data_IF_170320427463
#
_entry.id   IF_170320427463
#
_cell.length_a   1.000
_cell.length_b   1.000
_cell.length_c   1.000
_cell.angle_alpha   90.00
_cell.angle_beta   90.00
_cell.angle_gamma   90.00
#
_symmetry.space_group_name_H-M   'P 1'
#
loop_
_entity.id
_entity.type
_entity.pdbx_description
1 polymer ?
#
# COMPACT_ATOMS: atom_id res chain seq x y z
N UNK A 1 56.13 51.56 -13.77
CA UNK A 1 56.47 50.64 -12.25
C UNK A 1 54.77 50.00 -11.54
N UNK A 2 54.83 49.15 -11.74
CA UNK A 2 55.58 47.59 -12.25
C UNK A 2 54.24 46.25 -11.99
N UNK A 3 54.00 45.24 -13.25
CA UNK A 3 53.75 44.01 -13.30
C UNK A 3 52.86 43.61 -11.58
N UNK A 4 52.00 42.98 -10.97
CA UNK A 4 51.88 41.24 -11.02
C UNK A 4 50.67 40.87 -11.45
N UNK A 5 50.65 39.63 -12.29
CA UNK A 5 49.37 38.69 -12.11
C UNK A 5 49.25 37.75 -11.00
N UNK A 6 48.21 37.41 -10.76
CA UNK A 6 47.83 36.38 -10.26
C UNK A 6 46.11 36.08 -10.64
N UNK A 7 46.60 34.93 -11.65
CA UNK A 7 44.92 33.95 -11.66
C UNK A 7 44.59 33.29 -10.36
N UNK A 8 43.26 32.88 -9.93
CA UNK A 8 42.91 31.75 -9.39
C UNK A 8 41.25 31.70 -9.42
N UNK A 9 40.83 30.38 -10.18
CA UNK A 9 40.13 29.38 -9.61
C UNK A 9 38.00 29.92 -9.29
N UNK A 10 37.74 29.69 -10.76
CA UNK A 10 36.55 29.30 -10.81
C UNK A 10 36.31 27.94 -9.42
N UNK A 11 35.27 27.84 -8.62
CA UNK A 11 34.72 27.00 -8.22
C UNK A 11 33.33 27.03 -8.39
N UNK A 12 32.96 25.85 -9.33
CA UNK A 12 31.67 26.08 -9.44
C UNK A 12 31.56 24.85 -8.76
N UNK A 13 30.15 25.12 -7.39
CA UNK A 13 29.43 24.00 -6.66
C UNK A 13 28.39 24.21 -7.70
N UNK A 14 28.13 23.29 -8.30
CA UNK A 14 26.89 22.46 -9.02
C UNK A 14 26.23 21.74 -7.79
N UNK A 15 25.57 22.48 -7.51
CA UNK A 15 24.34 22.22 -6.39
C UNK A 15 23.65 20.57 -7.32
N UNK A 16 24.11 19.72 -7.10
CA UNK A 16 23.61 18.26 -7.41
C UNK A 16 21.87 18.44 -6.86
N UNK A 17 20.97 19.29 -7.75
CA UNK A 17 19.73 19.11 -7.86
C UNK A 17 19.34 17.75 -7.38
N UNK A 18 19.22 17.26 -6.31
CA UNK A 18 18.07 16.04 -5.79
C UNK A 18 17.28 15.69 -6.87
N UNK A 19 17.76 15.09 -7.95
CA UNK A 19 16.62 14.83 -9.33
C UNK A 19 15.40 13.69 -8.57
N UNK A 20 14.47 14.53 -7.96
CA UNK A 20 13.43 14.09 -7.33
C UNK A 20 12.57 13.27 -8.87
N UNK A 21 12.99 11.71 -7.85
CA UNK A 21 12.44 10.52 -9.14
C UNK A 21 10.60 11.23 -9.12
N UNK A 22 10.25 10.52 -10.02
CA UNK A 22 8.89 10.72 -10.28
C UNK A 22 7.87 9.72 -9.37
N UNK A 23 7.57 10.48 -8.49
CA UNK A 23 6.68 9.22 -7.77
C UNK A 23 5.17 8.76 -8.57
N UNK A 24 5.68 7.41 -8.66
CA UNK A 24 3.82 7.42 -8.81
C UNK A 24 2.57 7.78 -8.05
N UNK A 25 1.39 8.10 -8.79
CA UNK A 25 0.56 7.96 -7.85
C UNK A 25 -0.27 7.24 -7.25
N UNK A 26 0.31 6.17 -7.51
CA UNK A 26 0.03 4.54 -7.43
C UNK A 26 0.45 4.24 -5.56
N UNK A 27 -1.06 4.19 -5.15
CA UNK A 27 -0.85 3.65 -3.56
C UNK A 27 -1.01 2.24 -3.27
N UNK A 28 -0.06 1.96 -2.92
CA UNK A 28 0.18 0.30 -2.30
C UNK A 28 -0.17 0.17 -1.09
N UNK A 29 -0.80 -0.36 -0.67
CA UNK A 29 -1.80 -0.67 0.51
C UNK A 29 -1.59 -2.07 1.33
N UNK A 30 -0.60 -1.94 2.35
CA UNK A 30 -1.06 -3.08 2.78
C UNK A 30 -1.84 -3.48 4.22
N UNK A 31 -2.59 -4.51 4.48
CA UNK A 31 -3.50 -4.50 5.56
C UNK A 31 -2.80 -5.95 7.00
N UNK A 32 -2.81 -6.29 7.37
CA UNK A 32 -1.51 -7.43 8.36
C UNK A 32 -3.52 -8.24 8.70
N UNK A 33 -3.40 -9.50 8.51
CA UNK A 33 -4.31 -10.34 9.04
C UNK A 33 -3.90 -11.59 10.25
N UNK A 34 -4.94 -11.53 11.61
CA UNK A 34 -5.06 -12.17 12.01
C UNK A 34 -6.19 -12.70 12.39
N UNK A 35 -6.28 -13.88 12.11
CA UNK A 35 -7.41 -14.82 11.97
C UNK A 35 -7.67 -15.07 13.49
N UNK A 36 -8.71 -15.50 13.46
CA UNK A 36 -9.71 -15.68 15.00
C UNK A 36 -9.31 -17.54 14.88
N UNK A 37 -9.18 -17.82 16.15
CA UNK A 37 -8.76 -19.39 16.17
C UNK A 37 -9.56 -20.05 15.95
N UNK A 38 -10.85 -20.01 15.58
CA UNK A 38 -12.04 -21.11 15.23
C UNK A 38 -11.84 -21.10 13.58
N UNK A 39 -11.05 -19.99 12.70
CA UNK A 39 -11.15 -19.73 11.62
C UNK A 39 -9.82 -20.61 10.54
N UNK A 40 -10.79 -21.68 9.85
CA UNK A 40 -9.62 -22.39 8.81
C UNK A 40 -9.15 -21.04 7.89
N UNK A 41 -7.72 -21.79 7.05
CA UNK A 41 -7.08 -20.89 6.04
C UNK A 41 -8.27 -20.81 4.84
N UNK A 42 -8.86 -22.46 4.68
CA UNK A 42 -10.13 -22.51 3.35
C UNK A 42 -11.34 -21.18 3.60
N UNK A 43 -11.86 -21.17 5.16
CA UNK A 43 -12.88 -19.67 5.42
C UNK A 43 -12.31 -18.67 5.18
N UNK A 44 -10.89 -18.01 5.29
CA UNK A 44 -10.30 -17.08 5.01
C UNK A 44 -10.54 -16.69 3.58
N UNK A 45 -9.64 -17.99 2.54
CA UNK A 45 -9.70 -17.82 0.87
C UNK A 45 -11.48 -17.55 0.41
N UNK A 46 -12.08 -18.25 1.24
CA UNK A 46 -13.92 -18.08 0.57
C UNK A 46 -14.23 -16.57 0.50
N UNK A 47 -14.11 -16.03 2.31
CA UNK A 47 -14.09 -14.52 2.60
C UNK A 47 -13.57 -13.90 1.90
N UNK A 48 -12.30 -14.43 1.48
CA UNK A 48 -11.54 -12.80 0.49
C UNK A 48 -12.04 -12.90 -0.58
N UNK A 49 -12.84 -13.95 -1.98
CA UNK A 49 -12.91 -14.46 -2.52
C UNK A 49 -14.23 -13.61 -3.18
N UNK A 50 -15.03 -13.51 -1.50
CA UNK A 50 -16.06 -12.93 -1.94
C UNK A 50 -16.71 -10.78 -1.50
N UNK A 51 -15.06 -11.05 -0.78
CA UNK A 51 -14.73 -9.60 -0.63
C UNK A 51 -14.31 -9.07 -2.26
N UNK A 52 -13.67 -9.85 -3.05
CA UNK A 52 -13.05 -9.53 -4.15
C UNK A 52 -13.95 -9.11 -5.36
N UNK A 53 -15.15 -10.32 -5.10
CA UNK A 53 -16.19 -10.21 -6.25
C UNK A 53 -17.19 -9.36 -6.22
N UNK A 54 -17.62 -9.32 -4.82
CA UNK A 54 -18.90 -8.52 -4.29
C UNK A 54 -18.33 -7.04 -4.12
N UNK A 55 -17.36 -6.55 -4.01
CA UNK A 55 -16.87 -5.18 -3.40
C UNK A 55 -15.79 -5.00 -4.14
N UNK A 56 -14.57 -5.29 -4.20
CA UNK A 56 -13.68 -4.88 -4.84
C UNK A 56 -13.70 -4.87 -6.86
N UNK A 57 -14.24 -5.80 -7.05
CA UNK A 57 -14.31 -5.95 -8.75
C UNK A 57 -15.11 -4.78 -9.27
N UNK A 58 -14.18 -4.33 -10.44
CA UNK A 58 -14.82 -3.39 -11.15
C UNK A 58 -14.87 -1.74 -10.29
N UNK A 59 -14.08 -1.78 -9.07
CA UNK A 59 -14.17 -0.36 -8.99
C UNK A 59 -13.09 0.60 -9.47
N UNK A 60 -13.41 1.74 -9.40
CA UNK A 60 -12.80 2.87 -9.79
C UNK A 60 -11.32 3.13 -8.98
N UNK A 61 -10.16 2.80 -9.44
CA UNK A 61 -8.86 3.20 -9.17
C UNK A 61 -8.57 1.68 -8.55
N UNK A 62 -9.26 0.65 -7.98
CA UNK A 62 -8.53 -0.64 -7.87
C UNK A 62 -7.74 -1.30 -9.01
N UNK A 63 -6.45 -1.52 -8.53
CA UNK A 63 -5.74 -1.81 -9.83
C UNK A 63 -5.44 -3.69 -9.66
N UNK A 64 -5.14 -3.93 -8.16
CA UNK A 64 -4.95 -5.11 -7.86
C UNK A 64 -5.13 -5.56 -6.87
N UNK A 65 -5.42 -6.69 -5.99
CA UNK A 65 -4.56 -7.15 -4.42
C UNK A 65 -4.37 -8.80 -5.08
N UNK A 66 -3.86 -8.89 -3.85
CA UNK A 66 -2.95 -10.25 -3.55
C UNK A 66 -2.97 -10.20 -1.78
N UNK A 67 -3.69 -11.94 -1.88
CA UNK A 67 -3.84 -12.20 -0.38
C UNK A 67 -2.53 -12.95 -0.30
N UNK A 68 -2.02 -12.84 0.49
CA UNK A 68 -0.62 -12.75 0.89
C UNK A 68 -0.53 -13.69 2.21
N UNK A 69 0.30 -15.51 2.06
CA UNK A 69 0.76 -15.70 3.47
C UNK A 69 1.93 -15.95 3.78
N UNK A 70 2.34 -15.26 4.96
CA UNK A 70 3.58 -15.23 5.91
C UNK A 70 4.81 -16.80 5.30
N UNK A 71 5.35 -16.52 4.60
CA UNK A 71 5.97 -17.83 4.47
C UNK A 71 6.66 -18.50 6.13
N UNK A 72 6.85 -18.20 6.96
CA UNK A 72 7.23 -18.42 8.03
C UNK A 72 6.67 -17.73 9.06
N UNK A 73 6.33 -18.67 10.24
CA UNK A 73 5.80 -17.90 11.50
C UNK A 73 4.35 -17.54 11.44
N UNK A 74 3.35 -18.30 10.27
CA UNK A 74 2.00 -17.91 9.69
C UNK A 74 1.39 -16.53 9.91
N UNK A 75 0.27 -16.80 9.61
CA UNK A 75 -0.37 -15.01 9.27
C UNK A 75 -0.28 -15.15 7.97
N UNK A 76 -0.97 -13.41 7.33
CA UNK A 76 -2.04 -13.21 6.61
C UNK A 76 -2.00 -12.10 6.04
N UNK A 77 -1.61 -11.47 5.11
CA UNK A 77 -1.63 -10.30 4.87
C UNK A 77 -2.65 -9.81 3.12
N UNK A 78 -3.10 -8.61 3.46
CA UNK A 78 -3.53 -8.19 1.87
C UNK A 78 -2.48 -7.21 1.73
N UNK A 79 -2.50 -7.30 0.23
CA UNK A 79 -1.36 -6.22 -0.69
C UNK A 79 -2.32 -5.89 -1.83
N UNK A 80 -2.74 -4.47 -1.88
CA UNK A 80 -3.32 -3.84 -2.94
C UNK A 80 -2.93 -2.49 -3.49
N UNK A 81 -2.88 -2.71 -4.58
CA UNK A 81 -2.40 -1.23 -5.35
C UNK A 81 -3.90 -0.91 -5.79
N UNK A 82 -3.81 1.08 -5.18
CA UNK A 82 -4.83 1.32 -6.06
C UNK A 82 -4.03 2.63 -7.07
N UNK A 83 -5.08 3.29 -7.88
CA UNK A 83 -4.40 4.32 -8.72
C UNK A 83 -3.98 5.68 -8.12
N UNK A 84 -4.46 6.05 -7.15
CA UNK A 84 -4.03 7.19 -6.27
C UNK A 84 -4.77 7.63 -4.72
N UNK A 85 -4.55 8.28 -4.37
CA UNK A 85 -4.92 8.30 -2.62
C UNK A 85 -6.56 7.99 -2.70
N UNK A 86 -7.20 9.10 -3.10
CA UNK A 86 -8.43 9.52 -3.60
C UNK A 86 -9.21 7.61 -3.52
N UNK A 87 -8.98 7.10 -4.56
CA UNK A 87 -9.58 5.78 -4.51
C UNK A 87 -9.47 4.50 -3.33
N UNK A 88 -7.80 4.94 -2.44
CA UNK A 88 -7.91 4.02 -1.77
C UNK A 88 -8.71 4.48 -0.53
N UNK A 89 -8.78 5.87 -0.06
CA UNK A 89 -9.48 6.27 1.13
C UNK A 89 -11.19 6.48 0.44
N UNK A 90 -11.99 6.65 -0.42
CA UNK A 90 -13.16 6.55 -0.71
C UNK A 90 -13.53 4.55 -0.86
N UNK A 91 -12.82 3.52 -0.94
CA UNK A 91 -12.67 2.46 -0.86
C UNK A 91 -12.83 2.00 1.17
N UNK A 92 -12.11 2.64 1.68
CA UNK A 92 -11.95 2.74 3.47
C UNK A 92 -13.59 2.97 3.86
N UNK A 93 -14.00 4.32 3.64
CA UNK A 93 -14.73 5.00 3.92
C UNK A 93 -16.59 3.72 3.54
N UNK A 94 -16.09 3.02 2.32
CA UNK A 94 -17.42 2.16 1.85
C UNK A 94 -17.68 0.62 2.41
N UNK A 95 -16.21 -0.07 2.74
CA UNK A 95 -15.87 -1.19 3.13
C UNK A 95 -16.37 -0.84 4.75
N UNK A 96 -17.21 -0.37 5.20
CA UNK A 96 -17.66 0.15 6.69
C UNK A 96 -19.14 -0.45 6.64
N UNK A 97 -19.43 -0.11 5.36
CA UNK A 97 -20.83 -0.19 5.40
C UNK A 97 -21.37 -1.73 4.64
N UNK A 98 -19.82 -2.34 3.85
CA UNK A 98 -20.21 -3.17 2.98
C UNK A 98 -20.72 -5.02 3.76
N UNK A 99 -21.77 -5.34 3.05
CA UNK A 99 -21.61 -6.96 3.92
C UNK A 99 -21.22 -7.91 3.65
N UNK A 100 -19.88 -7.76 2.31
CA UNK A 100 -19.02 -8.45 1.88
C UNK A 100 -17.58 -8.38 2.51
N UNK A 101 -17.18 -6.91 3.17
CA UNK A 101 -16.10 -6.51 3.86
C UNK A 101 -16.27 -6.76 5.28
N UNK A 102 -17.93 -6.32 6.12
CA UNK A 102 -18.61 -6.99 6.86
C UNK A 102 -18.12 -8.59 7.50
N UNK A 103 -18.27 -9.32 6.39
CA UNK A 103 -18.15 -10.75 6.59
C UNK A 103 -16.97 -10.81 6.63
N UNK A 104 -16.12 -10.17 5.60
CA UNK A 104 -14.61 -10.76 5.50
C UNK A 104 -13.86 -10.51 6.78
N UNK A 105 -14.02 -9.21 7.38
CA UNK A 105 -13.58 -8.46 8.41
C UNK A 105 -14.01 -9.43 10.18
N UNK A 106 -15.25 -10.04 9.77
CA UNK A 106 -15.51 -10.56 10.87
C UNK A 106 -14.79 -12.08 11.28
N UNK A 107 -13.66 -12.41 10.56
CA UNK A 107 -13.28 -13.72 10.72
C UNK A 107 -11.53 -13.48 10.96
N UNK A 108 -11.58 -12.33 11.69
CA UNK A 108 -9.82 -11.87 11.73
C UNK A 108 -10.37 -10.86 13.44
N UNK A 109 -9.31 -11.37 13.79
CA UNK A 109 -8.69 -10.90 15.14
C UNK A 109 -8.62 -9.07 14.73
N UNK A 110 -9.87 -8.17 15.47
CA UNK A 110 -9.65 -6.70 15.15
C UNK A 110 -9.72 -6.23 16.64
N UNK A 111 -9.02 -4.78 16.52
CA UNK A 111 -9.34 -4.16 17.63
C UNK A 111 -10.08 -2.98 17.62
N UNK A 112 -11.77 -3.51 17.85
CA UNK A 112 -12.42 -2.74 17.85
C UNK A 112 -12.21 -0.52 17.90
N UNK A 113 -11.31 -0.65 19.04
CA UNK A 113 -10.36 0.79 19.30
C UNK A 113 -9.82 1.13 18.08
N UNK A 114 -9.33 0.47 17.39
CA UNK A 114 -7.83 0.62 16.28
C UNK A 114 -8.32 -0.32 15.51
N UNK A 115 -9.52 -0.17 14.31
CA UNK A 115 -9.98 -0.93 13.02
C UNK A 115 -9.10 -1.12 11.83
N UNK A 116 -8.27 -0.19 11.56
CA UNK A 116 -7.14 0.26 11.10
C UNK A 116 -5.54 -0.15 11.21
N UNK A 117 -5.62 -0.97 12.64
CA UNK A 117 -4.47 -1.18 13.39
C UNK A 117 -3.82 -2.44 12.24
N UNK A 118 -2.67 -2.59 11.84
CA UNK A 118 -1.88 -3.34 10.23
C UNK A 118 -2.35 -2.73 9.39
N UNK A 119 -2.76 -1.67 8.74
CA UNK A 119 -3.33 -1.13 7.99
C UNK A 119 -2.07 -0.06 7.63
N UNK A 120 -1.02 0.05 6.23
CA UNK A 120 0.01 1.13 5.84
C UNK A 120 -0.39 1.60 4.30
N UNK A 121 -0.24 2.80 4.29
CA UNK A 121 -0.10 3.29 2.74
C UNK A 121 1.28 3.57 2.48
N UNK A 122 1.85 2.98 1.19
CA UNK A 122 2.97 3.82 0.65
C UNK A 122 2.45 3.97 -0.68
N UNK A 123 3.70 5.27 -1.17
CA UNK A 123 4.11 5.40 -2.47
C UNK A 123 5.00 4.98 -3.02
N UNK A 124 5.15 4.34 -4.36
CA UNK A 124 5.83 4.01 -5.09
C UNK A 124 6.69 4.92 -5.25
N UNK A 125 8.70 4.58 -5.18
CA UNK A 125 9.45 5.51 -5.46
C UNK A 125 10.12 4.81 -6.86
N UNK A 126 10.43 3.69 -6.91
CA UNK A 126 10.35 3.09 -8.00
C UNK A 126 9.66 1.57 -7.89
N UNK A 127 9.18 1.29 -9.27
CA UNK A 127 8.76 -0.12 -10.22
C UNK A 127 10.14 -0.97 -10.58
N UNK A 128 9.74 -2.28 -11.41
CA UNK A 128 10.30 -2.67 -11.71
C UNK A 128 9.62 -3.92 -12.61
N UNK A 129 9.60 -3.89 -13.93
CA UNK A 129 8.85 -5.07 -14.29
C UNK A 129 10.51 -6.35 -14.88
N UNK A 130 9.54 -7.52 -15.40
CA UNK A 130 10.60 -8.67 -16.02
C UNK A 130 10.71 -8.27 -17.38
#
# INVERSE_FOLDING_TARGET
MSLNDTNSHSTGGKTQTDKELPVSSTIVETAVIALRSEVSEADLVAASDRFQREFLDGRRGFLRRELLKVAEGGGYMDLIHWADEEAAEAVMVEAATSPACQAYFSIMEMDPANPNEGVRHYRSLAAYEA
#
